data_IF_288384239057
#
_entry.id   IF_288384239057
#
_cell.length_a   1.000
_cell.length_b   1.000
_cell.length_c   1.000
_cell.angle_alpha   90.00
_cell.angle_beta   90.00
_cell.angle_gamma   90.00
#
_symmetry.space_group_name_H-M   'P 1'
#
loop_
_entity.id
_entity.type
_entity.pdbx_description
1 polymer ?
#
# COMPACT_ATOMS: atom_id res chain seq x y z
N UNK A 1 -11.70 -5.38 16.12
CA UNK A 1 -12.36 -4.40 15.14
C UNK A 1 -11.90 -5.81 13.60
N UNK A 2 -10.77 -5.79 14.56
CA UNK A 2 -9.32 -5.97 13.10
C UNK A 2 -9.26 -7.50 12.57
N UNK A 3 -9.87 -8.23 13.11
CA UNK A 3 -9.52 -9.37 11.39
C UNK A 3 -10.83 -9.09 10.27
N UNK A 4 -11.74 -8.22 10.65
CA UNK A 4 -12.48 -7.85 9.10
C UNK A 4 -11.63 -7.22 8.29
N UNK A 5 -10.78 -6.20 9.18
CA UNK A 5 -9.69 -5.41 8.38
C UNK A 5 -8.40 -6.23 7.28
N UNK A 6 -8.06 -7.37 7.88
CA UNK A 6 -6.91 -7.92 7.23
C UNK A 6 -8.22 -9.35 6.03
N UNK A 7 -9.23 -9.29 6.60
CA UNK A 7 -10.01 -9.93 5.90
C UNK A 7 -10.29 -9.40 4.69
N UNK A 8 -10.60 -8.21 4.80
CA UNK A 8 -11.00 -7.29 3.60
C UNK A 8 -9.77 -6.93 2.75
N UNK A 9 -8.53 -7.23 3.29
CA UNK A 9 -7.34 -6.81 2.70
C UNK A 9 -6.77 -7.73 1.91
N UNK A 10 -7.00 -9.54 2.21
CA UNK A 10 -6.60 -10.22 1.60
C UNK A 10 -8.10 -10.61 0.56
N UNK A 11 -9.16 -10.52 0.94
CA UNK A 11 -10.03 -11.00 -0.29
C UNK A 11 -9.59 -9.25 -1.19
N UNK A 12 -9.09 -8.29 -1.48
CA UNK A 12 -9.29 -7.63 -2.04
C UNK A 12 -7.61 -7.80 -3.15
N UNK A 13 -6.68 -8.54 -2.40
CA UNK A 13 -5.48 -8.63 -2.82
C UNK A 13 -4.80 -10.03 -1.93
N UNK A 14 -5.85 -11.07 -2.89
CA UNK A 14 -5.17 -12.48 -2.49
C UNK A 14 -3.38 -12.64 -2.25
N UNK A 15 -3.66 -13.59 -1.82
CA UNK A 15 -2.05 -13.62 -1.22
C UNK A 15 -1.37 -14.29 -2.48
N UNK A 16 -1.51 -15.13 -3.57
CA UNK A 16 -1.33 -15.69 -4.57
C UNK A 16 -0.86 -14.53 -5.43
N UNK A 17 -1.71 -13.35 -5.89
CA UNK A 17 -1.61 -11.86 -6.71
C UNK A 17 -0.41 -11.30 -5.89
N UNK A 18 -0.51 -10.89 -4.47
CA UNK A 18 0.20 -10.16 -4.00
C UNK A 18 2.15 -11.35 -4.23
N UNK A 19 2.14 -12.48 -3.74
CA UNK A 19 3.66 -13.48 -4.31
C UNK A 19 3.66 -13.43 -5.72
N UNK A 20 2.64 -13.23 -6.58
CA UNK A 20 3.33 -13.31 -7.97
C UNK A 20 3.81 -11.54 -8.45
N UNK A 21 2.93 -10.58 -7.58
CA UNK A 21 4.08 -9.32 -7.98
C UNK A 21 5.41 -9.20 -7.07
N UNK A 22 5.70 -9.92 -5.84
CA UNK A 22 7.01 -10.20 -5.26
C UNK A 22 8.00 -10.63 -6.23
N UNK A 23 7.05 -11.68 -6.97
CA UNK A 23 7.88 -12.66 -7.51
C UNK A 23 8.54 -11.61 -9.00
N UNK A 24 7.78 -11.13 -9.97
CA UNK A 24 8.01 -10.05 -11.09
C UNK A 24 8.98 -9.34 -10.60
N UNK A 25 8.75 -8.91 -9.48
CA UNK A 25 9.66 -7.59 -9.49
C UNK A 25 11.11 -8.26 -8.44
N UNK A 26 11.33 -9.31 -8.36
CA UNK A 26 12.87 -10.00 -8.23
C UNK A 26 12.86 -9.94 -6.78
N UNK A 27 11.73 -9.55 -5.31
CA UNK A 27 11.89 -9.26 -4.18
C UNK A 27 11.59 -10.21 -3.47
N UNK A 28 11.44 -11.34 -3.93
CA UNK A 28 11.53 -12.65 -3.00
C UNK A 28 12.37 -12.50 -2.03
N UNK A 29 12.22 -13.26 -0.74
CA UNK A 29 13.61 -13.23 0.28
C UNK A 29 14.36 -14.73 -0.76
N UNK A 30 15.44 -14.59 -0.44
CA UNK A 30 16.45 -16.12 -0.62
C UNK A 30 16.00 -17.05 0.72
N UNK A 31 16.47 -16.50 2.02
CA UNK A 31 16.12 -17.19 2.85
C UNK A 31 14.88 -16.78 3.77
N UNK A 32 14.04 -17.83 4.46
CA UNK A 32 13.10 -17.65 5.50
C UNK A 32 13.49 -16.60 6.54
N UNK A 33 12.92 -15.65 6.28
CA UNK A 33 13.48 -14.44 7.58
C UNK A 33 12.07 -14.04 8.37
N UNK A 34 12.04 -13.53 9.65
CA UNK A 34 11.10 -12.93 10.28
C UNK A 34 10.17 -12.57 10.04
N UNK A 35 10.57 -11.38 8.84
CA UNK A 35 9.35 -10.63 7.91
C UNK A 35 9.86 -11.25 6.22
N UNK A 36 9.04 -12.19 6.11
CA UNK A 36 8.89 -12.30 4.82
C UNK A 36 8.27 -10.99 3.77
N UNK A 37 8.53 -11.08 2.61
CA UNK A 37 7.98 -9.85 1.47
C UNK A 37 6.83 -10.07 2.13
N UNK A 38 5.70 -11.11 1.54
CA UNK A 38 4.62 -10.96 1.40
C UNK A 38 3.88 -10.39 3.28
N UNK A 39 4.38 -10.05 4.34
CA UNK A 39 4.04 -10.01 5.26
C UNK A 39 4.15 -7.95 5.17
N UNK A 40 5.66 -7.86 4.97
CA UNK A 40 5.84 -6.86 4.83
C UNK A 40 4.52 -6.08 3.38
N UNK A 41 4.41 -6.40 2.37
CA UNK A 41 3.37 -5.90 1.42
C UNK A 41 2.41 -6.06 2.33
N UNK A 42 1.37 -6.54 3.05
CA UNK A 42 0.22 -6.63 3.81
C UNK A 42 0.32 -5.46 4.93
N UNK A 43 1.14 -5.42 5.45
CA UNK A 43 1.67 -4.48 6.51
C UNK A 43 1.91 -3.16 5.89
N UNK A 44 2.38 -2.71 4.90
CA UNK A 44 2.22 -0.98 3.87
C UNK A 44 0.84 -0.79 3.78
N UNK A 45 0.22 -2.29 2.99
CA UNK A 45 -0.94 -1.90 2.62
C UNK A 45 -2.44 -1.73 4.25
N UNK A 46 -2.03 -2.10 5.29
CA UNK A 46 -2.56 -2.09 6.27
C UNK A 46 -2.35 -0.93 6.87
N UNK A 47 -0.76 -0.45 6.80
CA UNK A 47 -0.52 1.26 7.32
C UNK A 47 -1.70 2.20 6.67
N UNK A 48 -1.66 2.14 5.34
CA UNK A 48 -2.43 2.93 4.43
C UNK A 48 -3.74 3.45 4.63
N UNK A 49 -4.80 1.72 4.86
CA UNK A 49 -6.35 2.14 5.90
C UNK A 49 -6.26 2.35 6.97
N UNK A 50 -5.24 2.29 7.60
CA UNK A 50 -4.83 2.54 9.28
C UNK A 50 -4.11 3.91 9.36
N UNK A 51 -4.30 4.78 8.62
CA UNK A 51 -3.74 6.21 8.72
C UNK A 51 -2.83 6.67 10.13
N UNK A 52 -3.94 6.86 11.12
CA UNK A 52 -3.99 7.27 12.63
C UNK A 52 -3.16 6.09 13.22
N UNK A 53 -2.79 4.79 13.01
CA UNK A 53 -2.64 3.67 14.33
C UNK A 53 -0.90 4.01 13.82
N UNK A 54 -0.43 3.35 14.99
CA UNK A 54 1.00 3.12 15.30
C UNK A 54 1.20 1.91 14.48
N UNK A 55 2.81 1.62 14.34
CA UNK A 55 3.19 0.39 13.50
C UNK A 55 3.11 -0.96 14.53
N UNK A 56 3.26 -0.71 15.46
CA UNK A 56 3.28 -2.26 16.75
C UNK A 56 1.12 -1.63 16.74
N UNK A 57 0.28 -1.16 16.39
CA UNK A 57 -1.19 -1.33 15.89
C UNK A 57 -1.49 -2.30 15.15
N UNK A 58 -0.47 -1.58 14.14
CA UNK A 58 -0.57 -2.42 12.69
C UNK A 58 -0.35 -3.80 12.45
N UNK A 59 0.94 -3.81 13.35
CA UNK A 59 1.43 -5.38 13.62
C UNK A 59 0.85 -6.44 14.23
N UNK A 60 0.12 -5.53 15.35
CA UNK A 60 -1.09 -6.73 16.11
C UNK A 60 -2.12 -7.02 15.38
N UNK A 61 -2.72 -6.30 14.39
CA UNK A 61 -3.83 -6.22 13.45
C UNK A 61 -3.59 -7.94 12.66
N UNK A 62 -2.33 -7.65 12.19
CA UNK A 62 -1.68 -8.85 11.09
C UNK A 62 -1.06 -10.01 11.88
N UNK A 63 -0.79 -9.99 12.83
CA UNK A 63 -0.46 -10.60 13.67
C UNK A 63 -1.74 -11.64 14.65
N UNK A 64 -2.59 -10.97 14.70
CA UNK A 64 -3.96 -11.43 15.32
C UNK A 64 -5.05 -12.05 13.82
N UNK A 65 -4.30 -12.19 12.76
CA UNK A 65 -4.86 -12.76 11.79
C UNK A 65 -3.86 -13.77 11.31
N UNK A 66 -3.16 -14.08 11.50
CA UNK A 66 -1.77 -14.91 11.06
C UNK A 66 -1.55 -15.88 12.47
N UNK A 67 -2.72 -16.16 12.60
CA UNK A 67 -2.65 -17.45 13.78
C UNK A 67 -2.08 -18.62 12.78
N UNK A 68 -1.16 -18.88 12.76
CA UNK A 68 -0.12 -20.47 12.95
C UNK A 68 1.41 -20.13 13.37
N UNK A 69 1.35 -20.34 14.85
CA UNK A 69 3.01 -20.62 15.49
C UNK A 69 3.09 -19.23 16.60
N UNK A 70 3.98 -19.61 17.36
CA UNK A 70 4.82 -18.46 18.35
C UNK A 70 5.63 -17.21 17.04
N UNK A 71 4.96 -16.30 16.72
CA UNK A 71 5.75 -15.67 15.74
C UNK A 71 5.66 -13.94 17.08
N UNK A 72 7.62 -14.12 16.89
CA UNK A 72 7.78 -12.82 17.96
C UNK A 72 7.56 -11.39 17.59
N UNK A 73 6.27 -10.62 17.63
CA UNK A 73 6.42 -9.48 17.12
C UNK A 73 7.73 -8.32 16.89
N UNK A 74 8.25 -8.38 15.38
CA UNK A 74 9.35 -7.79 15.49
C UNK A 74 9.18 -6.16 15.84
N UNK A 75 10.42 -5.85 15.56
CA UNK A 75 11.01 -4.46 16.64
C UNK A 75 10.43 -3.48 15.39
N UNK A 76 10.71 -2.28 15.54
CA UNK A 76 10.03 -1.13 14.63
C UNK A 76 11.79 -0.81 13.70
N UNK A 77 12.43 -0.94 14.08
CA UNK A 77 13.65 -1.23 13.23
C UNK A 77 13.68 -2.44 12.13
N UNK A 78 13.63 -3.64 12.91
CA UNK A 78 13.31 -4.66 11.77
C UNK A 78 12.50 -4.59 10.50
N UNK A 79 10.75 -3.77 11.12
CA UNK A 79 10.17 -3.72 9.66
C UNK A 79 10.68 -2.24 8.98
N UNK A 80 11.18 -1.45 9.29
CA UNK A 80 11.82 -0.24 8.67
C UNK A 80 12.69 -1.32 7.82
N UNK A 81 13.69 -1.92 8.08
CA UNK A 81 14.75 -2.42 7.12
C UNK A 81 13.72 -3.17 6.34
N UNK A 82 13.13 -4.17 6.64
CA UNK A 82 11.92 -5.00 5.83
C UNK A 82 11.04 -4.20 4.57
N UNK A 83 11.13 -3.17 5.19
CA UNK A 83 10.22 -1.91 3.90
C UNK A 83 11.15 -1.24 2.85
N UNK A 84 12.62 -1.03 3.67
CA UNK A 84 13.54 -0.54 2.66
C UNK A 84 14.04 -1.92 1.17
N UNK A 85 14.35 -3.22 2.33
CA UNK A 85 14.47 -4.39 1.41
C UNK A 85 13.61 -4.80 0.43
N UNK A 86 12.21 -4.97 0.53
CA UNK A 86 11.04 -4.35 -0.32
C UNK A 86 10.90 -3.88 -1.52
N UNK A 87 11.27 -2.25 -0.82
CA UNK A 87 11.26 -1.21 -1.91
C UNK A 87 9.72 -1.21 -2.55
N UNK A 88 9.13 -0.20 -3.26
CA UNK A 88 7.81 0.53 -3.71
C UNK A 88 7.43 -0.48 -4.94
N UNK A 89 8.72 -1.13 -5.75
CA UNK A 89 8.03 -2.23 -6.87
C UNK A 89 6.60 -3.34 -6.95
N UNK A 90 6.94 -3.94 -5.85
CA UNK A 90 5.57 -5.39 -5.86
C UNK A 90 4.38 -4.46 -5.48
N UNK A 91 4.26 -3.23 -4.76
CA UNK A 91 3.23 -2.20 -4.58
C UNK A 91 2.72 -1.48 -6.00
N UNK A 92 3.82 -1.04 -6.27
CA UNK A 92 3.67 -0.73 -8.22
C UNK A 92 2.89 -1.78 -9.25
N UNK A 93 3.07 -2.89 -8.94
CA UNK A 93 3.22 -3.91 -9.93
C UNK A 93 1.84 -4.38 -9.29
N UNK A 94 0.74 -4.68 -8.30
CA UNK A 94 0.14 -4.84 -7.32
C UNK A 94 -0.93 -3.84 -8.02
N UNK A 95 -0.43 -2.37 -7.44
CA UNK A 95 -1.54 -1.01 -8.17
C UNK A 95 -1.82 -1.78 -9.67
N UNK A 96 -1.00 -1.70 -10.66
CA UNK A 96 -0.73 -1.70 -12.09
C UNK A 96 -2.04 -2.83 -12.68
N UNK A 97 -1.76 -4.42 -12.01
CA UNK A 97 -2.60 -5.35 -12.00
C UNK A 97 -4.04 -5.18 -11.18
N UNK A 98 -4.96 -4.50 -10.17
CA UNK A 98 -5.38 -4.12 -9.60
C UNK A 98 -6.38 -2.77 -10.12
N UNK A 99 -5.68 -1.72 -10.37
CA UNK A 99 -6.45 -0.69 -10.60
C UNK A 99 -6.97 -0.48 -11.98
N UNK A 100 -8.31 -0.79 -12.35
CA UNK A 100 -8.87 -0.88 -13.18
C UNK A 100 -10.23 -0.09 -13.52
N UNK A 101 -10.33 0.45 -14.17
CA UNK A 101 -11.90 1.03 -14.26
C UNK A 101 -12.96 0.25 -13.72
N UNK A 102 -13.47 0.31 -12.14
CA UNK A 102 -14.34 -0.39 -11.85
C UNK A 102 -15.84 0.14 -12.53
N UNK A 103 -16.56 0.94 -13.31
CA UNK A 103 -17.41 1.25 -14.30
C UNK A 103 -16.86 0.35 -15.23
N UNK A 104 -17.67 -0.34 -15.63
CA UNK A 104 -17.70 -1.15 -17.37
C UNK A 104 -18.87 -0.64 -18.33
N UNK A 105 -18.89 -0.93 -19.31
CA UNK A 105 -20.11 -0.33 -21.00
C UNK A 105 -21.57 -0.67 -20.09
N UNK A 106 -21.57 -1.73 -19.20
CA UNK A 106 -23.02 -2.02 -18.79
C UNK A 106 -23.70 -1.47 -17.29
N UNK A 107 -22.21 -0.54 -16.69
CA UNK A 107 -22.83 0.03 -15.41
C UNK A 107 -23.97 1.02 -16.17
N UNK A 108 -24.93 1.32 -15.20
CA UNK A 108 -26.18 2.39 -14.91
C UNK A 108 -25.32 3.84 -15.02
N UNK A 109 -25.31 4.84 -15.41
CA UNK A 109 -25.27 5.83 -15.24
C UNK A 109 -23.39 6.52 -15.28
N UNK A 110 -22.68 5.43 -16.14
CA UNK A 110 -21.15 5.44 -16.47
C UNK A 110 -21.48 6.43 -17.73
N UNK A 111 -22.09 6.26 -18.53
CA UNK A 111 -21.96 7.40 -19.35
C UNK A 111 -23.50 8.25 -19.93
N UNK A 112 -23.12 9.04 -20.44
CA UNK A 112 -23.57 10.33 -20.63
C UNK A 112 -23.87 10.32 -22.26
N UNK A 113 -24.77 9.03 -23.36
CA UNK A 113 -24.33 8.64 -24.52
C UNK A 113 -23.38 8.58 -25.04
N UNK A 114 -22.40 8.64 -25.39
CA UNK A 114 -20.98 8.04 -26.02
C UNK A 114 -20.09 8.35 -25.07
N UNK A 115 -20.05 9.44 -24.06
CA UNK A 115 -18.97 10.10 -23.21
C UNK A 115 -19.14 9.22 -22.51
N UNK A 116 -17.97 8.83 -21.51
CA UNK A 116 -17.37 8.02 -20.34
C UNK A 116 -17.60 9.79 -19.47
N UNK A 117 -18.66 9.20 -18.11
CA UNK A 117 -18.68 10.34 -16.91
C UNK A 117 -17.05 9.67 -15.57
N UNK A 118 -16.62 10.54 -15.61
CA UNK A 118 -15.25 10.67 -14.64
C UNK A 118 -15.34 11.95 -13.79
N UNK A 119 -15.41 11.23 -12.68
CA UNK A 119 -14.74 12.52 -11.58
C UNK A 119 -13.48 12.39 -11.34
N UNK A 120 -12.74 13.30 -11.19
CA UNK A 120 -11.39 13.37 -10.89
C UNK A 120 -11.04 14.17 -9.68
N UNK A 121 -10.71 13.24 -8.74
CA UNK A 121 -10.47 13.86 -7.21
C UNK A 121 -8.71 13.75 -6.77
N UNK A 122 -8.48 15.05 -6.44
CA UNK A 122 -6.83 15.57 -6.51
C UNK A 122 -6.57 15.13 -4.81
N UNK A 123 -5.73 14.29 -4.78
CA UNK A 123 -5.23 14.38 -3.03
C UNK A 123 -3.74 14.51 -3.63
N UNK A 124 -3.32 15.50 -2.00
CA UNK A 124 -1.73 15.70 -1.92
C UNK A 124 -1.48 14.55 -0.96
N UNK A 125 0.33 14.50 -0.70
CA UNK A 125 0.44 13.35 -0.32
C UNK A 125 2.10 14.40 0.65
N UNK A 126 2.25 14.35 1.45
CA UNK A 126 3.31 14.62 2.11
C UNK A 126 4.45 14.38 2.03
N UNK A 127 5.78 14.95 1.42
CA UNK A 127 7.00 13.99 1.13
C UNK A 127 7.88 14.50 2.24
N UNK A 128 8.90 14.32 2.73
CA UNK A 128 9.78 15.19 3.07
C UNK A 128 10.70 16.22 2.58
N UNK A 129 10.71 16.98 3.62
CA UNK A 129 11.54 18.91 2.69
C UNK A 129 13.12 18.10 2.50
N UNK A 130 13.38 17.74 1.32
CA UNK A 130 14.55 17.71 0.65
C UNK A 130 14.80 17.87 -0.89
N UNK A 131 15.89 19.08 -0.68
CA UNK A 131 16.09 19.32 -2.54
C UNK A 131 15.23 18.80 -3.60
N UNK A 132 16.25 16.99 -3.53
CA UNK A 132 15.74 16.11 -4.30
C UNK A 132 13.96 16.22 -4.43
N UNK A 133 13.16 16.14 -3.47
CA UNK A 133 11.79 15.84 -3.38
C UNK A 133 11.12 16.63 -3.81
N UNK A 134 11.86 18.60 -3.89
CA UNK A 134 11.23 19.84 -4.19
C UNK A 134 11.55 19.54 -5.46
N UNK A 135 12.96 19.30 -6.20
CA UNK A 135 12.32 19.30 -7.94
C UNK A 135 11.86 18.67 -8.28
N UNK A 136 11.87 17.21 -7.94
CA UNK A 136 10.67 16.54 -8.72
C UNK A 136 9.36 16.49 -8.16
N UNK A 137 8.95 16.68 -7.52
CA UNK A 137 7.52 16.94 -6.96
C UNK A 137 6.71 18.65 -7.36
N UNK A 138 8.10 19.82 -6.69
CA UNK A 138 7.55 20.65 -6.65
C UNK A 138 7.32 21.66 -4.98
N UNK A 139 6.80 22.63 -5.06
CA UNK A 139 6.80 22.78 -3.80
C UNK A 139 4.94 23.59 -4.12
N UNK A 140 4.14 23.38 -3.21
CA UNK A 140 2.67 23.49 -2.67
C UNK A 140 2.65 25.14 -3.11
N UNK A 141 2.09 26.00 -3.77
CA UNK A 141 1.76 27.10 -3.96
C UNK A 141 0.65 27.62 -3.25
N UNK A 142 1.04 28.77 -2.46
CA UNK A 142 -0.10 28.74 -1.47
C UNK A 142 -0.58 30.23 -1.95
N UNK A 143 -1.86 30.75 -2.01
CA UNK A 143 -2.38 32.18 -2.13
C UNK A 143 -1.49 33.22 -1.38
N UNK A 144 -0.70 32.74 -0.46
CA UNK A 144 0.31 33.45 0.38
C UNK A 144 1.37 33.79 0.00
N UNK A 145 2.15 32.72 -0.76
CA UNK A 145 3.27 32.96 -1.26
C UNK A 145 3.95 31.33 -1.16
N UNK A 146 5.17 31.22 -1.73
CA UNK A 146 5.92 29.59 -2.23
C UNK A 146 6.08 29.02 -0.46
N UNK A 147 5.38 27.63 0.12
CA UNK A 147 5.51 27.31 1.15
C UNK A 147 7.10 26.97 1.46
N UNK A 148 7.90 27.65 2.67
CA UNK A 148 8.99 27.13 2.35
C UNK A 148 9.99 25.55 2.66
#
# INVERSE_FOLDING_TARGET
>A
MDQIALGVLTKAFPPELVDEAIEATGRREVRRRRLPARVVVYFVLAMCLFRSAGYEEVLRVLSAGLRRGEWDVPCTAAISRARVRLGPEPLRELFDRVCHPVATAETAGAWYRRWRLVALDGTALEVPDTEANAEHFGRARSDRGAGA
#
